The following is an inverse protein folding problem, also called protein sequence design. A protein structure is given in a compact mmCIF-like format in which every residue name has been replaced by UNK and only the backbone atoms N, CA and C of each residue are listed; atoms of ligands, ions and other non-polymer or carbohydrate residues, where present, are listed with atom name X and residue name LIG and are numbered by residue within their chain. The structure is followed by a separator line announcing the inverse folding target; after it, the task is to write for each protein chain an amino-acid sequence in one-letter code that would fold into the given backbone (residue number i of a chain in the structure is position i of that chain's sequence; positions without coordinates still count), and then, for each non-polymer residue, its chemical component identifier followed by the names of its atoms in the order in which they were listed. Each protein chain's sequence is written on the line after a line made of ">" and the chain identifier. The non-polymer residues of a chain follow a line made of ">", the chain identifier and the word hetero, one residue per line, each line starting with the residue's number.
data_IF_788358124699
#
_entry.id   IF_788358124699
#
_cell.length_a   1.000
_cell.length_b   1.000
_cell.length_c   1.000
_cell.angle_alpha   90.00
_cell.angle_beta   90.00
_cell.angle_gamma   90.00
#
_symmetry.space_group_name_H-M   'P 1'
#
loop_
_entity.id
_entity.type
_entity.pdbx_description
1 polymer ?
#
# COMPACT_ATOMS: atom_id res chain seq x y z
N UNK A 1 -1.40 -10.86 18.51
CA UNK A 1 -2.03 -9.66 17.98
C UNK A 1 -2.07 -9.51 16.32
N UNK A 2 -2.70 -10.55 15.63
CA UNK A 2 -2.79 -10.50 14.12
C UNK A 2 -4.13 -10.33 13.36
N UNK A 3 -4.83 -10.06 14.37
CA UNK A 3 -6.30 -9.44 14.13
C UNK A 3 -6.92 -8.15 14.01
N UNK A 4 -6.46 -7.01 13.88
CA UNK A 4 -6.58 -5.65 14.25
C UNK A 4 -6.79 -5.27 12.63
N UNK A 5 -5.61 -5.62 11.45
CA UNK A 5 -6.02 -5.45 9.92
C UNK A 5 -5.41 -6.70 9.34
N UNK A 6 -6.63 -6.85 8.38
CA UNK A 6 -6.69 -7.94 7.51
C UNK A 6 -5.18 -8.00 6.69
N UNK A 7 -4.45 -6.86 6.41
CA UNK A 7 -3.28 -6.64 5.11
C UNK A 7 -2.14 -5.87 6.09
N UNK A 8 -0.90 -6.48 5.90
CA UNK A 8 0.16 -5.40 5.95
C UNK A 8 0.15 -4.16 5.64
N UNK A 9 -0.55 -4.06 4.11
CA UNK A 9 -0.42 -3.01 3.86
C UNK A 9 -1.38 -2.10 4.38
N UNK A 10 -2.32 -2.46 4.67
CA UNK A 10 -3.41 -1.63 5.74
C UNK A 10 -3.05 -0.85 6.74
N UNK A 11 -2.22 -2.00 7.45
CA UNK A 11 -1.58 -1.54 8.84
C UNK A 11 -0.72 -0.53 8.73
N UNK A 12 0.54 -0.53 7.89
CA UNK A 12 1.73 0.42 7.58
C UNK A 12 0.98 1.64 7.03
N UNK A 13 -0.41 2.21 6.55
CA UNK A 13 -0.80 2.68 6.05
C UNK A 13 -1.40 3.57 7.67
N UNK A 14 -2.53 2.67 7.94
CA UNK A 14 -2.66 3.09 9.68
C UNK A 14 -1.65 3.80 10.20
N UNK A 15 -0.58 3.31 10.19
CA UNK A 15 0.29 3.21 11.58
C UNK A 15 0.91 4.73 11.22
N UNK A 16 1.08 5.00 10.09
CA UNK A 16 1.36 6.71 9.30
C UNK A 16 0.05 7.73 9.37
N UNK A 17 -1.02 7.50 9.60
CA UNK A 17 -2.06 7.85 10.09
C UNK A 17 -2.77 8.79 8.69
N UNK A 18 -2.82 7.84 7.35
CA UNK A 18 -2.77 8.13 6.17
C UNK A 18 -4.17 7.26 5.59
N UNK A 19 -5.31 8.32 4.85
CA UNK A 19 -6.29 7.85 4.00
C UNK A 19 -5.61 7.47 2.89
N UNK A 20 -6.70 6.26 2.18
CA UNK A 20 -6.84 5.59 0.90
C UNK A 20 -6.24 6.21 0.01
N UNK A 21 -6.92 7.58 -0.07
CA UNK A 21 -6.43 8.81 -1.16
C UNK A 21 -5.20 9.71 -0.83
N UNK A 22 -4.75 9.92 0.15
CA UNK A 22 -3.25 10.29 0.61
C UNK A 22 -1.91 9.29 0.24
N UNK A 23 -2.46 8.37 0.66
CA UNK A 23 -1.94 6.65 0.77
C UNK A 23 -1.53 6.58 -1.14
N UNK A 24 -2.71 7.10 -2.08
CA UNK A 24 -2.50 6.91 -3.49
C UNK A 24 -1.81 8.02 -4.16
N UNK A 25 -1.98 9.06 -3.51
CA UNK A 25 -1.62 10.18 -3.90
C UNK A 25 0.20 10.35 -3.37
N UNK A 26 0.42 9.77 -2.72
CA UNK A 26 1.89 9.88 -2.16
C UNK A 26 2.83 8.94 -2.67
N UNK A 27 1.79 7.63 -3.44
CA UNK A 27 2.68 6.83 -3.95
C UNK A 27 2.40 7.10 -5.73
N UNK A 28 1.93 8.17 -6.24
CA UNK A 28 1.47 8.38 -7.55
C UNK A 28 0.95 6.91 -7.79
N UNK A 29 -0.04 6.51 -7.51
CA UNK A 29 -1.00 5.04 -8.05
C UNK A 29 -2.78 5.44 -7.54
N UNK A 30 -3.54 4.81 -8.03
CA UNK A 30 -5.08 5.27 -7.63
C UNK A 30 -5.40 4.27 -6.15
N UNK A 31 -6.42 5.06 -6.34
CA UNK A 31 -6.92 4.33 -4.87
C UNK A 31 -7.61 3.19 -5.05
N UNK A 32 -7.82 3.06 -6.16
CA UNK A 32 -8.38 1.19 -6.35
C UNK A 32 -7.21 0.63 -6.18
N UNK A 33 -6.20 0.83 -6.86
CA UNK A 33 -4.81 -0.03 -6.67
C UNK A 33 -4.13 -0.78 -4.71
N UNK A 34 -4.64 1.33 -4.24
CA UNK A 34 -4.29 0.87 -2.63
C UNK A 34 -5.16 -0.02 -2.29
N UNK A 35 -6.29 -0.05 -2.46
CA UNK A 35 -7.31 -0.44 -1.83
C UNK A 35 -7.35 -2.36 -2.32
N UNK A 36 -6.97 -2.64 -4.13
CA UNK A 36 -6.66 -4.47 -4.20
C UNK A 36 -5.75 -4.74 -3.55
N UNK A 37 -4.42 -3.64 -2.84
CA UNK A 37 -3.33 -4.42 -2.24
C UNK A 37 -3.94 -4.63 -0.84
N UNK A 38 -4.86 -3.76 0.04
CA UNK A 38 -5.38 -3.87 1.28
C UNK A 38 -6.15 -4.82 1.48
N UNK A 39 -7.19 -5.23 0.20
CA UNK A 39 -7.51 -6.76 0.22
C UNK A 39 -7.22 -8.05 -0.18
N UNK A 40 -5.82 -7.94 -0.25
CA UNK A 40 -4.99 -9.12 -0.90
C UNK A 40 -5.44 -9.69 -2.18
N UNK A 41 -5.93 -8.70 -3.08
CA UNK A 41 -6.71 -9.28 -4.54
C UNK A 41 -5.42 -8.87 -5.45
N UNK A 42 -4.34 -7.94 -4.82
CA UNK A 42 -3.43 -7.77 -5.98
C UNK A 42 -1.81 -7.84 -4.70
N UNK A 43 -1.25 -8.43 -5.22
CA UNK A 43 0.16 -8.61 -4.70
C UNK A 43 1.17 -6.94 -5.47
N UNK A 44 1.49 -6.32 -3.97
CA UNK A 44 1.79 -5.16 -4.61
C UNK A 44 3.76 -6.03 -5.18
N UNK A 45 4.49 -5.08 -5.91
CA UNK A 45 6.01 -5.21 -6.51
C UNK A 45 6.56 -4.85 -5.59
N UNK A 46 8.10 -5.58 -5.42
CA UNK A 46 8.94 -4.98 -4.40
C UNK A 46 9.05 -3.87 -4.39
N UNK A 47 9.48 -2.86 -5.48
CA UNK A 47 9.34 -1.10 -5.98
C UNK A 47 8.07 -0.84 -5.33
N UNK A 48 6.89 -1.11 -5.40
CA UNK A 48 5.97 -0.31 -4.29
C UNK A 48 5.92 -0.67 -2.87
N UNK A 49 6.62 -1.86 -2.68
CA UNK A 49 6.64 -1.84 -1.41
C UNK A 49 7.75 -0.78 -0.78
N UNK A 50 8.67 -1.18 -1.33
CA UNK A 50 9.58 0.30 -1.06
C UNK A 50 9.48 1.65 -1.05
N UNK A 51 8.37 1.92 -2.07
CA UNK A 51 7.56 3.46 -2.00
C UNK A 51 6.93 3.18 -0.65
N UNK A 52 6.41 2.50 -0.37
CA UNK A 52 4.92 2.54 0.63
C UNK A 52 5.89 2.43 2.08
N UNK A 53 6.81 1.99 1.88
CA UNK A 53 8.23 2.09 3.61
C UNK A 53 9.08 3.48 3.57
N UNK A 54 9.08 4.05 2.55
CA UNK A 54 9.44 5.56 2.55
C UNK A 54 8.31 6.58 2.21
N UNK A 55 7.19 6.57 1.44
CA UNK A 55 6.04 7.49 1.93
C UNK A 55 5.13 7.25 3.21
N UNK A 56 5.84 6.10 4.32
CA UNK A 56 4.79 5.75 5.74
C UNK A 56 5.51 5.81 6.72
N UNK A 57 6.78 5.96 6.24
CA UNK A 57 7.86 5.46 7.41
C UNK A 57 8.01 4.20 7.90
N UNK A 58 7.25 2.99 6.93
CA UNK A 58 7.17 1.63 7.97
C UNK A 58 8.49 1.01 7.17
N UNK A 59 9.97 0.88 7.45
CA UNK A 59 10.28 0.14 6.97
C UNK A 59 10.80 -1.40 7.37
N UNK A 60 9.71 -1.33 8.64
CA UNK A 60 9.06 -2.87 8.77
C UNK A 60 8.33 -3.64 7.82
N UNK A 61 7.47 -3.02 7.03
CA UNK A 61 6.77 -3.76 6.08
C UNK A 61 7.63 -4.32 4.73
N UNK A 62 8.67 -4.05 4.85
CA UNK A 62 9.98 -4.70 4.15
C UNK A 62 10.34 -6.25 4.26
N UNK A 63 10.58 -6.20 5.40
CA UNK A 63 10.66 -7.64 6.68
C UNK A 63 9.44 -8.52 6.34
N UNK A 64 8.55 -7.42 6.40
CA UNK A 64 6.89 -8.96 6.72
C UNK A 64 6.47 -9.02 5.03
N UNK A 65 6.20 -8.17 3.76
CA UNK A 65 6.25 -8.48 2.68
C UNK A 65 7.16 -9.65 2.25
N UNK A 66 8.61 -9.44 2.54
CA UNK A 66 9.57 -10.82 2.45
C UNK A 66 8.93 -12.09 2.48
N UNK A 67 8.96 -12.09 4.11
CA UNK A 67 7.66 -13.30 4.93
C UNK A 67 6.58 -13.60 3.97
N UNK A 68 6.23 -12.84 4.10
CA UNK A 68 4.94 -13.43 3.10
C UNK A 68 4.92 -13.70 1.84
N UNK A 69 6.12 -12.92 1.06
CA UNK A 69 6.18 -14.31 -0.66
C UNK A 69 6.91 -15.64 -0.21
N UNK A 70 7.59 -15.58 1.21
CA UNK A 70 8.32 -16.78 1.20
C UNK A 70 7.08 -18.01 1.27
N UNK A 71 6.29 -17.44 1.98
CA UNK A 71 4.92 -18.34 2.51
C UNK A 71 4.19 -18.17 1.30
N UNK A 72 3.47 -17.21 0.79
CA UNK A 72 3.26 -17.04 -0.76
C UNK A 72 3.66 -17.63 -2.01
N UNK A 73 5.05 -17.17 -1.85
CA UNK A 73 6.06 -17.97 -3.01
C UNK A 73 6.35 -19.21 -3.29
N UNK A 74 5.65 -20.13 -2.61
CA UNK A 74 6.21 -21.18 -3.73
C UNK A 74 5.54 -21.61 -4.89
N UNK A 75 4.79 -20.40 -5.62
CA UNK A 75 4.43 -20.50 -6.89
C UNK A 75 4.43 -19.52 -7.82
N UNK A 76 4.82 -18.23 -7.97
CA UNK A 76 5.08 -16.57 -8.44
C UNK A 76 6.58 -16.50 -8.97
N UNK A 77 7.11 -16.89 -9.74
CA UNK A 77 8.34 -16.05 -10.10
C UNK A 77 7.64 -14.95 -11.37
N UNK A 78 8.83 -14.25 -11.45
CA UNK A 78 8.62 -13.02 -12.27
C UNK A 78 7.16 -12.71 -13.34
N UNK A 79 6.90 -11.05 -13.13
CA UNK A 79 6.35 -10.11 -13.67
C UNK A 79 6.69 -8.89 -12.95
N UNK A 80 8.02 -8.44 -13.65
CA UNK A 80 8.18 -6.88 -13.50
C UNK A 80 7.94 -7.13 -15.47
N UNK A 81 6.92 -6.20 -15.69
CA UNK A 81 7.01 -4.83 -15.92
C UNK A 81 5.47 -4.16 -16.42
N UNK A 82 5.39 -3.24 -16.29
CA UNK A 82 4.11 -2.61 -16.60
C UNK A 82 3.61 -0.83 -16.07
N UNK A 83 4.45 0.16 -16.21
CA UNK A 83 3.57 1.54 -16.28
C UNK A 83 2.20 1.61 -15.75
N UNK A 84 1.66 2.40 -15.44
CA UNK A 84 0.48 2.98 -15.59
C UNK A 84 0.79 3.80 -14.79
N UNK A 85 1.40 5.22 -15.73
CA UNK A 85 0.98 6.53 -14.65
C UNK A 85 -0.49 6.57 -16.02
N UNK A 86 -1.79 7.23 -15.13
CA UNK A 86 -2.78 7.79 -15.20
C UNK A 86 -3.55 8.07 -13.92
N UNK A 87 -4.38 8.98 -13.25
CA UNK A 87 -5.07 9.84 -14.22
C UNK A 87 -6.32 10.33 -13.19
N UNK A 88 -5.68 11.50 -12.54
CA UNK A 88 -7.62 12.72 -12.43
C UNK A 88 -8.60 11.65 -11.62
N UNK A 89 -8.78 12.03 -10.84
CA UNK A 89 -9.96 12.61 -10.45
C UNK A 89 -10.19 13.44 -8.65
N UNK A 90 -9.75 14.38 -8.75
CA UNK A 90 -11.16 15.54 -8.17
C UNK A 90 -11.58 15.49 -6.75
N UNK A 91 -11.04 16.51 -6.25
CA UNK A 91 -12.18 17.41 -5.11
C UNK A 91 -12.68 16.63 -3.97
N UNK A 92 -12.56 16.81 -2.77
CA UNK A 92 -13.68 17.69 -2.08
C UNK A 92 -12.69 17.79 -0.64
N UNK A 93 -12.87 18.99 0.10
CA UNK A 93 -12.30 19.75 1.20
C UNK A 93 -12.86 19.16 2.36
N UNK A 94 -11.80 18.84 3.50
CA UNK A 94 -11.75 19.27 4.85
C UNK A 94 -12.30 18.21 5.98
N UNK A 95 -11.73 18.26 6.86
CA UNK A 95 -12.23 18.19 8.32
C UNK A 95 -11.60 19.13 9.44
N UNK A 96 -11.60 20.13 9.70
CA UNK A 96 -11.04 20.37 10.81
C UNK A 96 -10.61 19.99 11.75
N UNK A 97 -9.16 20.12 12.56
CA UNK A 97 -8.77 20.28 14.04
C UNK A 97 -9.56 21.03 14.90
N UNK A 98 -10.13 20.17 15.51
CA UNK A 98 -11.25 20.78 16.76
C UNK A 98 -9.88 21.45 18.23
N UNK A 99 -9.97 22.64 18.47
CA UNK A 99 -9.11 22.95 19.24
C UNK A 99 -9.47 22.51 21.20
#
# INVERSE_FOLDING_TARGET
>A
MADRYPSIYQRARKDACLTQEQAAELLSVSVETVKAWEQRQRVPRPEDVERMQAAYGTPWLGLEYTGYLRTAGGAAGAAASGTAHGGAAADQPGHGAGG
#
